data_IF_964211653889
#
_entry.id   IF_964211653889
#
_cell.length_a   1.000
_cell.length_b   1.000
_cell.length_c   1.000
_cell.angle_alpha   90.00
_cell.angle_beta   90.00
_cell.angle_gamma   90.00
#
_symmetry.space_group_name_H-M   'P 1'
#
loop_
_entity.id
_entity.type
_entity.pdbx_description
1 polymer ?
#
# COMPACT_ATOMS: atom_id res chain seq x y z
N UNK A 1 -25.74 58.37 31.21
CA UNK A 1 -25.66 57.30 32.57
C UNK A 1 -26.77 56.32 32.21
N UNK A 2 -26.59 55.47 32.36
CA UNK A 2 -27.98 54.30 31.89
C UNK A 2 -27.69 52.82 31.00
N UNK A 3 -26.72 52.24 31.46
CA UNK A 3 -26.91 50.87 31.70
C UNK A 3 -28.07 49.65 31.32
N UNK A 4 -27.31 48.54 31.01
CA UNK A 4 -27.82 47.50 30.98
C UNK A 4 -28.68 46.54 29.63
N UNK A 5 -28.17 45.65 28.93
CA UNK A 5 -28.53 44.47 28.92
C UNK A 5 -27.69 43.46 28.32
N UNK A 6 -27.10 42.52 28.85
CA UNK A 6 -26.66 41.33 28.42
C UNK A 6 -27.79 40.44 27.83
N UNK A 7 -27.35 40.08 26.67
CA UNK A 7 -27.78 38.61 26.43
C UNK A 7 -27.52 37.42 26.11
N UNK A 8 -27.63 36.33 27.75
CA UNK A 8 -26.95 35.13 27.82
C UNK A 8 -27.86 34.43 26.96
N UNK A 9 -27.42 33.22 25.42
CA UNK A 9 -28.10 32.65 25.39
C UNK A 9 -26.83 31.44 25.45
N UNK A 10 -28.13 30.14 26.29
CA UNK A 10 -28.04 29.15 26.69
C UNK A 10 -28.15 28.64 25.45
N UNK A 11 -27.16 27.38 24.99
CA UNK A 11 -27.93 25.90 23.99
C UNK A 11 -27.13 24.62 24.65
N UNK A 12 -28.29 24.15 24.80
CA UNK A 12 -28.51 22.75 25.68
C UNK A 12 -27.34 21.92 24.80
N UNK A 13 -27.76 20.54 25.63
CA UNK A 13 -26.65 19.63 25.27
C UNK A 13 -27.55 18.19 24.97
N UNK A 14 -27.62 18.18 23.75
CA UNK A 14 -28.61 17.31 23.36
C UNK A 14 -27.53 16.07 23.34
N UNK A 15 -27.84 15.02 24.09
CA UNK A 15 -27.59 13.35 23.87
C UNK A 15 -28.21 12.51 22.92
N UNK A 16 -27.13 12.34 21.52
CA UNK A 16 -27.95 11.14 20.79
C UNK A 16 -27.13 10.07 20.63
N UNK A 17 -27.41 8.90 21.41
CA UNK A 17 -26.82 7.56 21.35
C UNK A 17 -26.45 6.76 20.06
N UNK A 18 -25.61 4.94 20.00
CA UNK A 18 -25.10 4.71 19.32
C UNK A 18 -25.23 4.24 17.92
N UNK A 19 -24.88 4.27 16.66
CA UNK A 19 -25.70 3.81 15.38
C UNK A 19 -24.33 3.42 14.40
N UNK A 20 -24.48 2.24 14.62
CA UNK A 20 -23.65 0.89 13.29
C UNK A 20 -22.77 1.09 12.76
N UNK A 21 -21.73 0.34 12.63
CA UNK A 21 -20.68 -0.53 12.12
C UNK A 21 -21.05 -0.12 10.90
N UNK A 22 -20.38 0.58 9.51
CA UNK A 22 -20.41 0.29 8.20
C UNK A 22 -19.38 -1.19 8.12
N UNK A 23 -20.22 -1.98 8.11
CA UNK A 23 -19.28 -2.90 6.96
C UNK A 23 -18.78 -2.79 5.33
N UNK A 24 -17.54 -2.64 5.00
CA UNK A 24 -17.44 -2.49 4.16
C UNK A 24 -17.54 -3.57 3.41
N UNK A 25 -18.70 -4.25 2.87
CA UNK A 25 -18.67 -5.33 1.77
C UNK A 25 -17.93 -5.53 0.22
N UNK A 26 -16.52 -6.61 0.57
CA UNK A 26 -16.01 -6.42 -0.59
C UNK A 26 -16.96 -7.52 -1.84
N UNK A 27 -17.54 -6.83 -2.75
CA UNK A 27 -17.90 -8.07 -3.56
C UNK A 27 -16.72 -8.50 -4.53
N UNK A 28 -16.90 -10.14 -4.25
CA UNK A 28 -15.74 -10.88 -5.08
C UNK A 28 -16.83 -11.35 -6.53
N UNK A 29 -16.09 -10.58 -7.21
CA UNK A 29 -17.19 -11.15 -8.79
C UNK A 29 -16.17 -12.45 -8.82
N UNK A 30 -17.01 -13.46 -8.25
CA UNK A 30 -16.79 -15.26 -8.99
C UNK A 30 -17.24 -15.22 -10.42
N UNK A 31 -16.00 -15.14 -11.34
CA UNK A 31 -16.48 -16.24 -12.22
C UNK A 31 -16.37 -17.61 -11.91
N UNK A 32 -18.00 -18.00 -12.36
CA UNK A 32 -18.49 -19.03 -12.43
C UNK A 32 -17.78 -20.37 -13.16
N UNK A 33 -17.57 -21.17 -12.78
CA UNK A 33 -16.72 -22.53 -13.65
C UNK A 33 -17.69 -23.18 -14.75
N UNK A 34 -17.80 -23.34 -16.08
CA UNK A 34 -18.63 -23.88 -16.64
C UNK A 34 -17.89 -26.08 -17.04
N UNK A 35 -18.79 -26.19 -17.08
CA UNK A 35 -18.30 -27.88 -16.62
C UNK A 35 -17.85 -28.37 -18.14
N UNK A 36 -16.68 -29.39 -17.69
CA UNK A 36 -17.09 -30.36 -18.93
C UNK A 36 -16.46 -30.74 -20.03
N UNK A 37 -15.36 -31.75 -20.82
CA UNK A 37 -15.19 -32.62 -21.60
C UNK A 37 -14.07 -33.41 -20.73
N UNK A 38 -14.23 -35.01 -21.06
CA UNK A 38 -13.84 -35.77 -21.39
C UNK A 38 -12.71 -36.02 -22.39
N UNK A 39 -11.79 -36.48 -22.37
CA UNK A 39 -10.65 -36.79 -23.41
C UNK A 39 -9.63 -37.75 -22.95
N UNK A 40 -10.37 -39.07 -23.73
CA UNK A 40 -9.35 -40.68 -23.25
C UNK A 40 -8.03 -40.31 -23.22
N UNK A 41 -7.40 -41.48 -22.57
CA UNK A 41 -5.57 -41.92 -23.06
C UNK A 41 -5.93 -43.04 -24.08
N UNK A 42 -4.84 -42.61 -24.96
CA UNK A 42 -4.08 -43.34 -26.29
C UNK A 42 -3.36 -44.18 -25.71
N UNK A 43 -3.17 -45.16 -25.57
CA UNK A 43 -2.26 -46.55 -25.82
C UNK A 43 -2.21 -46.61 -27.50
N UNK A 44 -0.78 -46.86 -27.56
CA UNK A 44 -1.23 -47.32 -29.10
C UNK A 44 0.85 -48.53 -29.04
N UNK A 45 0.88 -49.76 -28.98
CA UNK A 45 1.95 -50.54 -29.05
C UNK A 45 2.75 -50.54 -30.60
N UNK A 46 4.16 -50.54 -30.46
CA UNK A 46 5.36 -50.34 -31.26
C UNK A 46 5.90 -51.69 -31.01
N UNK A 47 5.81 -52.82 -31.74
CA UNK A 47 6.58 -53.80 -31.40
C UNK A 47 7.67 -53.95 -32.43
N UNK A 48 8.98 -54.58 -32.85
CA UNK A 48 9.49 -55.26 -33.36
C UNK A 48 11.19 -54.91 -33.32
N UNK A 49 11.95 -55.69 -33.38
CA UNK A 49 12.18 -56.70 -33.62
C UNK A 49 13.72 -57.47 -32.89
N UNK A 50 13.80 -58.80 -31.93
CA UNK A 50 14.56 -59.46 -31.75
C UNK A 50 15.92 -59.64 -33.32
N UNK A 51 16.89 -59.56 -33.07
CA UNK A 51 17.90 -60.11 -33.55
C UNK A 51 19.36 -59.81 -32.62
N UNK A 52 19.98 -61.58 -31.73
CA UNK A 52 21.03 -61.43 -31.79
C UNK A 52 22.11 -61.81 -32.46
N UNK A 53 23.44 -61.25 -32.24
CA UNK A 53 24.35 -62.11 -32.29
C UNK A 53 25.66 -61.86 -31.98
N UNK A 54 26.10 -62.55 -30.74
CA UNK A 54 27.44 -62.80 -30.20
C UNK A 54 28.81 -61.88 -30.71
N UNK A 55 29.72 -62.04 -30.18
CA UNK A 55 30.66 -61.29 -29.73
C UNK A 55 31.97 -61.37 -30.62
N UNK A 56 32.94 -59.77 -30.76
CA UNK A 56 34.52 -60.07 -30.96
C UNK A 56 35.29 -59.23 -29.88
N UNK A 57 36.11 -60.34 -29.11
CA UNK A 57 36.88 -59.39 -28.46
C UNK A 57 38.27 -58.51 -29.22
N UNK A 58 38.89 -57.70 -29.03
CA UNK A 58 39.69 -56.92 -29.29
C UNK A 58 40.05 -55.72 -27.66
N UNK A 59 40.74 -55.97 -26.98
CA UNK A 59 41.63 -55.30 -26.24
C UNK A 59 42.30 -54.25 -27.05
N UNK A 60 42.44 -53.10 -26.97
CA UNK A 60 43.25 -52.25 -27.10
C UNK A 60 43.07 -51.36 -25.50
N UNK A 61 44.30 -51.72 -24.55
CA UNK A 61 44.51 -50.87 -23.86
C UNK A 61 45.22 -49.19 -23.99
N UNK A 62 44.50 -48.10 -24.12
CA UNK A 62 44.72 -46.90 -24.12
C UNK A 62 44.36 -46.58 -22.90
N UNK A 63 45.48 -46.41 -22.04
CA UNK A 63 45.96 -45.59 -21.35
C UNK A 63 45.76 -43.98 -20.97
N UNK A 64 44.49 -43.67 -21.19
CA UNK A 64 44.53 -42.00 -20.91
C UNK A 64 44.52 -41.92 -19.64
N UNK A 65 45.46 -41.66 -19.14
CA UNK A 65 45.59 -40.98 -17.65
C UNK A 65 44.49 -39.84 -17.38
N UNK A 66 43.12 -39.76 -17.81
CA UNK A 66 42.52 -38.37 -17.32
C UNK A 66 42.31 -38.12 -15.70
N UNK A 67 43.40 -36.94 -15.57
CA UNK A 67 43.59 -36.40 -14.32
C UNK A 67 42.46 -35.95 -13.61
N UNK A 68 42.52 -36.97 -12.37
CA UNK A 68 41.09 -36.75 -11.53
C UNK A 68 41.39 -35.54 -11.33
N UNK A 69 40.69 -34.34 -11.61
CA UNK A 69 40.72 -32.96 -11.42
C UNK A 69 39.36 -33.46 -10.01
N UNK A 70 40.18 -32.92 -8.73
CA UNK A 70 39.02 -33.31 -7.64
C UNK A 70 38.18 -31.96 -7.82
N UNK A 71 36.95 -32.32 -7.63
CA UNK A 71 35.82 -32.04 -8.56
C UNK A 71 35.49 -31.50 -6.59
N UNK A 72 35.94 -30.04 -6.67
CA UNK A 72 35.68 -28.85 -5.29
C UNK A 72 34.29 -29.40 -5.27
N UNK A 73 33.87 -29.83 -4.15
CA UNK A 73 32.24 -29.50 -4.19
C UNK A 73 32.52 -28.45 -3.38
N UNK A 74 32.49 -27.19 -3.97
CA UNK A 74 32.13 -26.29 -3.30
C UNK A 74 30.81 -26.06 -2.56
N UNK A 75 30.61 -27.00 -1.18
CA UNK A 75 29.45 -27.08 -0.41
C UNK A 75 29.25 -25.43 -0.13
N UNK A 76 28.22 -24.82 -0.96
CA UNK A 76 27.56 -23.40 -0.51
C UNK A 76 26.75 -23.56 0.61
N UNK A 77 27.77 -23.23 2.27
CA UNK A 77 27.19 -22.64 3.44
C UNK A 77 26.20 -21.88 3.04
N UNK A 78 25.75 -21.22 1.30
CA UNK A 78 25.03 -20.47 1.47
C UNK A 78 23.49 -20.86 1.93
N UNK A 79 22.55 -21.13 2.32
CA UNK A 79 21.40 -21.38 2.42
C UNK A 79 20.34 -20.96 1.45
N UNK A 80 19.35 -21.33 0.69
CA UNK A 80 18.65 -20.86 -0.61
C UNK A 80 17.75 -19.55 -0.11
N UNK A 81 18.28 -18.52 0.98
CA UNK A 81 17.31 -17.49 1.24
C UNK A 81 18.62 -16.39 1.56
N UNK A 82 19.95 -16.26 1.11
CA UNK A 82 20.78 -15.76 1.54
C UNK A 82 20.79 -14.38 0.73
N UNK A 83 20.14 -13.05 0.60
CA UNK A 83 19.74 -12.03 0.03
C UNK A 83 18.10 -11.66 0.00
N UNK A 84 17.16 -12.81 -0.06
CA UNK A 84 15.98 -12.33 -0.08
C UNK A 84 15.69 -12.00 1.32
N UNK A 85 16.10 -12.22 2.77
CA UNK A 85 15.60 -11.31 3.80
C UNK A 85 16.37 -9.96 3.97
N UNK A 86 17.78 -9.52 3.12
CA UNK A 86 17.96 -8.34 2.59
C UNK A 86 16.83 -7.87 1.85
N UNK A 87 16.54 -8.14 0.83
CA UNK A 87 15.75 -7.45 -0.40
C UNK A 87 14.35 -7.20 0.30
N UNK A 88 13.73 -8.11 1.47
CA UNK A 88 12.26 -7.40 2.42
C UNK A 88 12.60 -6.46 3.29
N UNK A 89 14.13 -6.58 4.01
CA UNK A 89 14.27 -5.00 4.94
C UNK A 89 14.41 -3.96 3.95
N UNK A 90 15.35 -3.83 2.88
CA UNK A 90 15.27 -2.86 1.83
C UNK A 90 14.31 -2.50 1.49
N UNK A 91 13.72 -3.25 0.98
CA UNK A 91 11.80 -2.65 0.63
C UNK A 91 11.09 -2.23 2.21
N UNK A 92 10.94 -2.93 3.12
CA UNK A 92 10.50 -2.11 4.43
C UNK A 92 11.16 -0.80 4.33
N UNK A 93 12.71 -0.33 4.53
CA UNK A 93 12.93 0.96 4.97
C UNK A 93 12.69 1.94 3.72
N UNK A 94 12.61 1.74 2.55
CA UNK A 94 12.23 2.55 1.52
C UNK A 94 11.04 2.86 1.61
N UNK A 95 10.21 1.82 2.03
CA UNK A 95 8.31 2.28 2.24
C UNK A 95 8.57 3.19 3.47
N UNK A 96 9.25 3.10 4.22
CA UNK A 96 9.39 3.73 5.79
C UNK A 96 9.50 5.32 5.58
N UNK A 97 10.87 5.30 4.69
CA UNK A 97 11.28 6.68 3.82
C UNK A 97 10.14 7.36 3.04
N UNK A 98 9.72 6.98 2.11
CA UNK A 98 8.32 7.26 1.19
C UNK A 98 7.27 7.77 2.20
N UNK A 99 7.01 7.12 3.50
CA UNK A 99 5.66 7.79 4.58
C UNK A 99 5.98 8.46 5.47
N UNK A 100 7.56 8.75 5.56
CA UNK A 100 8.21 10.33 6.09
C UNK A 100 8.01 11.14 5.23
N UNK A 101 8.08 11.08 4.00
CA UNK A 101 8.64 12.00 2.80
C UNK A 101 6.87 12.48 2.59
N UNK A 102 5.85 11.62 2.59
CA UNK A 102 4.35 11.99 2.40
C UNK A 102 3.90 12.57 3.94
N UNK A 103 4.77 12.35 4.93
CA UNK A 103 3.86 13.02 5.80
C UNK A 103 4.52 14.67 6.16
N UNK A 104 5.56 14.99 5.40
CA UNK A 104 6.25 16.34 5.58
C UNK A 104 5.65 16.90 4.70
N UNK A 105 5.19 16.39 3.55
CA UNK A 105 4.57 17.00 2.46
C UNK A 105 2.99 17.80 3.03
N UNK A 106 2.43 16.58 4.02
CA UNK A 106 1.51 16.32 4.56
C UNK A 106 1.27 17.72 5.02
N UNK A 107 2.57 18.06 6.22
CA UNK A 107 2.53 19.06 7.40
C UNK A 107 2.83 20.54 6.28
N UNK A 108 3.56 20.53 5.06
CA UNK A 108 4.05 21.44 4.24
C UNK A 108 2.53 22.26 3.59
N UNK A 109 1.45 21.37 3.13
CA UNK A 109 0.39 21.75 2.73
C UNK A 109 -0.58 22.06 3.82
N UNK A 110 -0.59 21.88 5.54
CA UNK A 110 -0.95 22.05 6.22
C UNK A 110 -0.45 23.88 6.86
N UNK A 111 0.30 23.75 6.27
CA UNK A 111 0.98 25.32 6.87
C UNK A 111 0.97 26.46 6.02
N UNK A 112 0.77 25.91 4.45
CA UNK A 112 0.17 26.68 3.51
C UNK A 112 -1.26 26.99 3.70
N UNK A 113 -1.84 25.59 3.86
CA UNK A 113 -3.38 26.51 4.15
C UNK A 113 -3.11 27.54 4.99
N UNK A 114 -2.77 27.11 6.55
CA UNK A 114 -2.90 27.99 7.89
C UNK A 114 -2.55 29.79 7.51
N UNK A 115 -1.47 29.76 6.62
CA UNK A 115 -0.94 31.36 5.88
C UNK A 115 -2.21 32.06 5.09
N UNK A 116 -2.98 31.25 4.36
CA UNK A 116 -3.96 31.60 3.27
C UNK A 116 -5.59 31.77 4.44
N UNK A 117 -5.40 31.88 5.78
CA UNK A 117 -6.63 31.78 6.28
C UNK A 117 -6.92 33.66 6.59
N UNK A 118 -8.01 33.67 5.78
CA UNK A 118 -8.77 35.23 6.14
C UNK A 118 -9.83 34.79 6.41
N UNK A 119 -10.51 36.28 6.63
CA UNK A 119 -12.19 36.68 7.26
C UNK A 119 -13.08 35.70 6.40
N UNK A 120 -12.69 36.01 5.00
CA UNK A 120 -13.44 35.69 3.62
C UNK A 120 -13.51 34.09 3.23
N UNK A 121 -12.12 33.70 3.61
CA UNK A 121 -11.43 31.92 3.76
C UNK A 121 -11.47 31.50 4.83
N UNK A 122 -11.98 31.46 5.71
CA UNK A 122 -11.83 30.59 7.23
C UNK A 122 -11.35 28.91 7.31
N UNK A 123 -10.72 28.48 5.73
CA UNK A 123 -10.75 27.22 5.90
C UNK A 123 -8.83 26.41 5.81
N UNK A 124 -8.60 25.56 6.63
CA UNK A 124 -7.35 25.23 6.58
C UNK A 124 -7.43 23.76 6.38
N UNK A 125 -6.50 22.64 6.16
CA UNK A 125 -6.15 21.40 6.14
C UNK A 125 -5.32 21.08 7.45
N UNK A 126 -6.01 20.27 8.19
CA UNK A 126 -5.17 19.79 9.22
C UNK A 126 -4.67 18.13 9.13
N UNK A 127 -4.40 17.79 10.42
CA UNK A 127 -3.60 16.06 9.91
C UNK A 127 -4.10 15.49 11.20
N UNK A 128 -5.31 14.76 10.53
CA UNK A 128 -6.30 13.73 11.98
C UNK A 128 -5.32 12.52 11.66
N UNK A 129 -4.75 12.28 13.16
CA UNK A 129 -3.91 11.16 13.53
C UNK A 129 -4.92 10.08 13.60
N UNK A 130 -4.48 8.97 13.23
CA UNK A 130 -5.63 7.46 13.82
C UNK A 130 -4.04 6.27 14.53
N UNK A 131 -4.06 7.06 16.15
CA UNK A 131 -3.01 6.41 17.04
C UNK A 131 -2.94 4.81 16.92
N UNK A 132 -3.80 3.88 17.33
CA UNK A 132 -3.68 2.54 17.08
C UNK A 132 -3.50 2.21 16.03
N UNK A 133 -3.65 2.67 14.45
CA UNK A 133 -3.36 2.29 13.19
C UNK A 133 -1.55 3.10 12.48
N UNK A 134 -1.30 4.36 13.26
CA UNK A 134 -0.41 5.51 13.06
C UNK A 134 -0.60 5.95 11.34
N UNK A 135 -2.05 5.87 11.11
CA UNK A 135 -2.24 6.36 9.85
C UNK A 135 -2.95 7.84 10.01
N UNK A 136 -2.41 8.56 8.81
CA UNK A 136 -2.27 10.49 8.87
C UNK A 136 -3.28 10.74 7.70
N UNK A 137 -4.21 11.31 7.60
CA UNK A 137 -5.06 11.95 6.75
C UNK A 137 -5.36 13.35 6.79
N UNK A 138 -4.97 14.26 5.80
CA UNK A 138 -5.41 15.59 5.81
C UNK A 138 -7.06 15.53 5.40
N UNK A 139 -7.66 16.72 6.41
CA UNK A 139 -8.67 17.07 6.35
C UNK A 139 -9.09 18.28 6.79
N UNK A 140 -10.35 18.84 5.34
CA UNK A 140 -10.70 20.19 6.08
C UNK A 140 -11.36 20.74 7.05
N UNK A 141 -11.04 21.42 7.74
CA UNK A 141 -11.31 22.21 8.87
C UNK A 141 -11.33 23.77 8.65
N UNK A 142 -12.79 24.71 9.68
CA UNK A 142 -12.68 26.01 9.50
C UNK A 142 -11.95 26.29 10.77
N UNK A 143 -11.92 27.52 10.97
CA UNK A 143 -11.34 28.29 11.83
C UNK A 143 -12.13 27.80 13.54
N UNK A 144 -11.48 27.81 14.43
CA UNK A 144 -12.00 27.08 15.30
C UNK A 144 -12.10 25.77 15.52
N UNK A 145 -11.54 24.97 14.67
CA UNK A 145 -11.29 23.62 14.46
C UNK A 145 -12.74 22.61 14.45
N UNK A 146 -13.33 23.09 13.73
CA UNK A 146 -14.62 22.53 13.61
C UNK A 146 -14.59 21.82 12.30
N UNK A 147 -15.02 20.73 11.87
CA UNK A 147 -14.85 19.70 10.98
C UNK A 147 -15.79 20.03 9.44
N UNK A 148 -14.93 20.46 8.11
CA UNK A 148 -15.55 21.03 7.23
C UNK A 148 -15.20 19.53 6.26
N UNK A 149 -16.52 19.46 5.21
CA UNK A 149 -16.25 18.86 3.99
C UNK A 149 -16.16 19.63 2.83
N UNK A 150 -14.94 18.78 1.63
CA UNK A 150 -15.16 19.62 0.53
C UNK A 150 -16.56 19.96 0.00
N UNK A 151 -17.22 19.60 -0.16
CA UNK A 151 -18.14 19.36 -0.71
C UNK A 151 -19.11 20.75 -0.36
N UNK A 152 -18.95 21.23 0.94
CA UNK A 152 -19.33 22.76 1.44
C UNK A 152 -18.74 23.41 1.11
N UNK A 153 -17.39 23.57 0.89
CA UNK A 153 -16.32 24.19 0.89
C UNK A 153 -16.80 25.10 -0.63
N UNK A 154 -16.37 23.78 -1.74
CA UNK A 154 -16.37 24.14 -3.06
C UNK A 154 -17.24 25.10 -3.72
N UNK A 155 -18.71 25.17 -3.11
CA UNK A 155 -20.10 25.99 -3.41
C UNK A 155 -19.70 27.58 -3.17
N UNK A 156 -18.84 27.35 -1.81
CA UNK A 156 -18.32 28.78 -1.25
C UNK A 156 -17.15 29.32 -2.05
N UNK A 157 -16.06 28.88 -2.44
CA UNK A 157 -15.15 29.35 -3.54
C UNK A 157 -15.70 30.02 -4.78
N UNK A 158 -16.97 30.77 -4.96
CA UNK A 158 -17.41 31.29 -5.68
C UNK A 158 -17.94 32.69 -5.46
N UNK A 159 -17.49 33.05 -4.24
CA UNK A 159 -16.90 34.40 -3.44
C UNK A 159 -15.94 34.44 -3.20
N UNK A 160 -14.81 33.73 -3.49
CA UNK A 160 -13.18 34.04 -3.71
C UNK A 160 -12.99 34.79 -4.95
N UNK A 161 -11.78 35.60 -4.75
CA UNK A 161 -11.15 36.27 -5.44
C UNK A 161 -10.66 34.61 -6.66
N UNK A 162 -10.57 34.67 -7.99
CA UNK A 162 -10.17 33.55 -8.85
C UNK A 162 -9.16 32.57 -8.48
N UNK A 163 -8.15 33.44 -8.19
CA UNK A 163 -7.02 33.00 -7.90
C UNK A 163 -6.64 32.27 -6.91
N UNK A 164 -7.92 32.65 -5.91
CA UNK A 164 -7.68 31.98 -4.40
C UNK A 164 -8.83 31.18 -4.34
N UNK A 165 -9.56 30.79 -5.34
CA UNK A 165 -10.84 29.84 -5.32
C UNK A 165 -9.87 28.87 -6.33
N UNK A 166 -8.88 29.13 -7.18
CA UNK A 166 -8.03 28.12 -8.26
C UNK A 166 -7.31 27.08 -6.82
N UNK A 167 -6.77 27.90 -6.09
CA UNK A 167 -5.39 27.60 -4.80
C UNK A 167 -6.17 26.44 -4.66
N UNK A 168 -6.96 26.89 -3.59
CA UNK A 168 -8.07 25.78 -2.89
C UNK A 168 -8.27 24.92 -3.39
N UNK A 169 -8.69 24.72 -5.23
CA UNK A 169 -9.13 23.41 -5.37
C UNK A 169 -7.66 22.53 -5.66
N UNK A 170 -6.55 23.13 -6.07
CA UNK A 170 -5.06 22.46 -6.45
C UNK A 170 -5.20 22.37 -5.04
N UNK A 171 -5.17 22.43 -3.87
CA UNK A 171 -4.88 21.97 -2.73
C UNK A 171 -5.83 20.82 -1.94
N UNK A 172 -6.92 20.92 -2.70
CA UNK A 172 -7.45 19.74 -2.32
C UNK A 172 -7.26 18.55 -3.00
N UNK A 173 -6.74 18.78 -4.74
CA UNK A 173 -6.44 17.57 -5.19
C UNK A 173 -5.30 17.04 -4.55
N UNK A 174 -4.30 18.36 -4.46
CA UNK A 174 -2.97 17.61 -3.62
C UNK A 174 -3.30 16.90 -2.23
N UNK A 175 -4.45 17.30 -1.51
CA UNK A 175 -4.61 16.62 -0.58
C UNK A 175 -5.06 15.28 -0.89
N UNK A 176 -5.56 14.87 -1.79
CA UNK A 176 -6.40 13.44 -1.83
C UNK A 176 -5.33 12.56 -2.41
N UNK A 177 -4.22 13.33 -3.01
CA UNK A 177 -3.33 12.48 -3.43
C UNK A 177 -1.92 11.97 -2.26
N UNK A 178 -1.88 13.02 -1.54
CA UNK A 178 -0.95 12.88 -0.60
C UNK A 178 -1.88 11.82 0.71
N UNK A 179 -3.09 12.27 0.71
CA UNK A 179 -3.84 10.83 1.76
C UNK A 179 -3.99 9.33 1.05
N UNK A 180 -3.90 9.36 -0.36
CA UNK A 180 -3.70 8.13 -0.87
C UNK A 180 -2.50 7.49 -1.06
N UNK A 181 -1.95 8.41 -1.24
CA UNK A 181 0.37 7.57 -1.15
C UNK A 181 0.27 7.69 0.08
N UNK A 182 -0.10 7.94 1.15
CA UNK A 182 0.31 7.64 2.92
C UNK A 182 -0.49 6.49 2.84
N UNK A 183 -1.51 6.11 2.16
CA UNK A 183 -2.50 4.93 2.47
C UNK A 183 -1.99 3.85 1.75
N UNK A 184 -0.94 3.77 0.69
CA UNK A 184 -0.23 3.33 -0.06
C UNK A 184 1.22 2.56 0.41
N UNK A 185 1.93 3.49 0.58
CA UNK A 185 3.09 3.57 1.54
C UNK A 185 3.05 2.53 2.76
N UNK A 186 1.74 2.55 3.30
CA UNK A 186 1.39 2.20 4.68
C UNK A 186 1.55 0.78 4.59
N UNK A 187 0.41 0.63 3.40
CA UNK A 187 0.32 -0.98 2.66
C UNK A 187 0.90 -1.89 2.39
N UNK A 188 2.08 -0.92 1.99
CA UNK A 188 3.13 -1.61 1.32
C UNK A 188 4.24 -2.23 2.47
N UNK A 189 4.28 -1.44 3.91
CA UNK A 189 5.06 -1.45 4.98
C UNK A 189 4.27 -2.76 5.09
N UNK A 190 2.79 -3.02 5.35
CA UNK A 190 2.37 -4.14 6.02
C UNK A 190 2.40 -5.64 5.39
N UNK A 191 2.53 -5.34 4.42
CA UNK A 191 2.52 -6.25 3.16
C UNK A 191 4.18 -7.32 3.32
N UNK A 192 5.34 -6.01 3.06
CA UNK A 192 6.77 -6.25 3.29
C UNK A 192 6.95 -7.08 4.83
N UNK A 193 6.53 -6.28 5.53
CA UNK A 193 6.60 -6.91 7.40
C UNK A 193 5.13 -8.00 7.15
N UNK A 194 4.27 -8.65 6.85
CA UNK A 194 4.01 -10.04 6.68
C UNK A 194 4.38 -10.80 6.35
N UNK A 195 5.25 -10.64 5.25
CA UNK A 195 6.38 -11.69 4.00
C UNK A 195 7.82 -11.95 5.18
N UNK A 196 8.16 -10.85 5.53
CA UNK A 196 9.19 -10.86 6.66
C UNK A 196 8.89 -12.08 7.63
N UNK A 197 7.81 -12.38 8.12
CA UNK A 197 7.53 -12.98 9.17
C UNK A 197 6.99 -14.85 8.78
N UNK A 198 6.27 -14.16 7.38
CA UNK A 198 6.37 -15.58 7.06
C UNK A 198 7.58 -16.55 6.10
N UNK A 199 8.76 -15.49 6.27
CA UNK A 199 10.20 -16.10 5.93
C UNK A 199 11.27 -16.40 7.43
N UNK A 200 10.59 -15.95 8.41
CA UNK A 200 11.34 -16.75 9.57
C UNK A 200 12.29 -14.86 9.80
N UNK A 201 12.11 -13.92 8.81
CA UNK A 201 13.84 -13.10 9.57
C UNK A 201 13.29 -12.44 10.46
N UNK A 202 12.62 -12.66 11.19
CA UNK A 202 12.50 -11.36 12.58
C UNK A 202 13.58 -11.49 13.57
#
# INVERSE_FOLDING_TARGET
MATSKEIRTDVMLERGGPGRASTFGVRQCGLKGLWGMKGTCGSSDGRHDLRQLSPDQHEVQSHQQMQQQTCQTMDSYKGPLKGKAHAVRQWVAAAEQRLAAVHEDMEGLRQQTKELISGESPWSLDIYSITKRGAKSLRWRMVGGAHSRWDRIMPLLSHLPPASAQWYREANIRAAVLNAQEQAARYEIKTAKRLEQSLGLE
#
